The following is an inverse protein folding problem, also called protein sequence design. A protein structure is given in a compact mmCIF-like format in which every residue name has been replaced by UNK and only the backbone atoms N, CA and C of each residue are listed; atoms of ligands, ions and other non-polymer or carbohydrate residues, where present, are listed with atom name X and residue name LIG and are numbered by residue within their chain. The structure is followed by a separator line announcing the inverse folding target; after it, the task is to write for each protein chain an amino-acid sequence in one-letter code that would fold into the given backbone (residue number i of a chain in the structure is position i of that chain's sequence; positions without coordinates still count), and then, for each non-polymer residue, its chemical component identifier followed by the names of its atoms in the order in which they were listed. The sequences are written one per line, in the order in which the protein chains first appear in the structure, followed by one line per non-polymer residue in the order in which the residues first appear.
data_IF_443558645598
#
_entry.id   IF_443558645598
#
_cell.length_a   1.000
_cell.length_b   1.000
_cell.length_c   1.000
_cell.angle_alpha   90.00
_cell.angle_beta   90.00
_cell.angle_gamma   90.00
#
_symmetry.space_group_name_H-M   'P 1'
#
loop_
_entity.id
_entity.type
_entity.pdbx_description
1 polymer ?
#
# COMPACT_ATOMS: atom_id res chain seq x y z
N UNK A 1 5.42 6.84 9.68
CA UNK A 1 5.15 7.75 10.25
C UNK A 1 3.91 8.24 9.41
N UNK A 2 2.69 8.54 10.95
CA UNK A 2 1.31 8.71 10.44
C UNK A 2 0.71 9.76 9.17
N UNK A 3 0.52 9.01 7.71
CA UNK A 3 0.61 10.56 7.17
C UNK A 3 -0.84 10.76 6.93
N UNK A 4 -2.06 10.38 7.64
CA UNK A 4 -3.36 11.05 7.77
C UNK A 4 -2.97 12.44 8.67
N UNK A 5 -2.19 12.74 9.39
CA UNK A 5 -1.59 13.72 9.88
C UNK A 5 -1.69 15.31 9.08
N UNK A 6 -1.09 14.83 8.31
CA UNK A 6 -0.60 16.22 7.32
C UNK A 6 -2.03 16.72 6.12
N UNK A 7 -2.98 15.18 6.32
CA UNK A 7 -4.19 15.79 5.30
C UNK A 7 -4.74 16.82 6.22
N UNK A 8 -6.12 17.33 5.20
CA UNK A 8 -6.19 18.73 5.33
C UNK A 8 -7.41 17.95 6.63
N UNK A 9 -8.07 19.12 7.12
CA UNK A 9 -9.34 18.38 8.10
C UNK A 9 -10.40 17.96 7.04
N UNK A 10 -10.93 18.52 5.94
CA UNK A 10 -11.72 18.54 4.99
C UNK A 10 -11.60 17.01 4.59
N UNK A 11 -10.24 16.91 4.07
CA UNK A 11 -10.16 15.54 3.48
C UNK A 11 -9.94 14.02 4.91
N UNK A 12 -9.64 14.59 5.86
CA UNK A 12 -9.96 13.62 6.96
C UNK A 12 -11.39 13.49 7.10
N UNK A 13 -12.40 14.39 6.86
CA UNK A 13 -14.25 13.83 6.99
C UNK A 13 -14.35 13.19 5.58
N UNK A 14 -14.08 13.77 4.39
CA UNK A 14 -14.68 13.04 3.46
C UNK A 14 -14.34 11.21 3.49
N UNK A 15 -12.58 11.11 4.10
CA UNK A 15 -12.77 9.81 3.88
C UNK A 15 -12.72 9.45 5.05
N UNK A 16 -13.57 9.52 6.22
CA UNK A 16 -14.05 9.02 7.55
C UNK A 16 -14.93 7.96 7.08
N UNK A 17 -14.64 6.59 7.57
CA UNK A 17 -15.80 5.61 7.26
C UNK A 17 -16.01 5.07 5.81
N UNK A 18 -15.21 5.89 5.03
CA UNK A 18 -15.15 5.27 3.41
C UNK A 18 -14.08 3.85 3.47
N UNK A 19 -14.35 2.96 1.78
CA UNK A 19 -13.93 1.63 1.85
C UNK A 19 -13.32 1.98 0.56
N UNK A 20 -12.20 1.77 0.49
CA UNK A 20 -11.41 0.91 -0.97
C UNK A 20 -11.11 -0.81 -1.23
N UNK A 21 -11.82 -1.03 -2.29
CA UNK A 21 -11.61 -1.55 -3.43
C UNK A 21 -10.05 -2.13 -3.17
N UNK A 22 -9.32 -3.18 -2.68
CA UNK A 22 -8.24 -3.30 -2.85
C UNK A 22 -7.99 -4.99 -3.51
N UNK A 23 -7.26 -4.95 -4.97
CA UNK A 23 -7.19 -5.44 -6.02
C UNK A 23 -5.64 -6.09 -6.19
N UNK A 24 -4.99 -7.30 -6.25
CA UNK A 24 -3.55 -7.55 -6.20
C UNK A 24 -3.57 -7.48 -7.22
N UNK A 25 -4.60 -7.86 -8.59
CA UNK A 25 -4.41 -7.78 -10.15
C UNK A 25 -3.42 -6.33 -10.40
N UNK A 26 -4.14 -5.14 -9.62
CA UNK A 26 -3.40 -3.70 -10.13
C UNK A 26 -2.02 -4.09 -10.09
N UNK A 27 -1.37 -4.54 -9.55
CA UNK A 27 0.34 -4.42 -9.15
C UNK A 27 0.56 -4.93 -10.50
N UNK A 28 -0.26 -5.84 -11.25
CA UNK A 28 0.09 -6.81 -12.49
C UNK A 28 0.00 -5.52 -13.76
N UNK A 29 -0.48 -4.69 -14.06
CA UNK A 29 -1.45 -3.74 -14.86
C UNK A 29 -0.71 -2.39 -14.23
N UNK A 30 0.28 -2.07 -13.88
CA UNK A 30 0.50 -1.51 -13.01
C UNK A 30 2.49 -1.33 -12.54
N UNK A 31 2.74 -1.86 -11.58
CA UNK A 31 3.88 -2.08 -10.95
C UNK A 31 4.83 -2.86 -12.18
N UNK A 32 4.29 -3.97 -12.30
CA UNK A 32 4.65 -5.04 -13.29
C UNK A 32 4.40 -4.88 -14.48
N UNK A 33 3.80 -4.15 -15.44
CA UNK A 33 3.56 -4.13 -16.06
C UNK A 33 4.43 -4.49 -17.62
N UNK A 34 5.84 -3.75 -17.11
CA UNK A 34 6.46 -3.46 -18.06
C UNK A 34 7.32 -5.02 -17.84
N UNK A 35 7.43 -6.06 -16.80
CA UNK A 35 8.18 -7.20 -16.66
C UNK A 35 7.34 -8.69 -17.33
N UNK A 36 7.57 -8.83 -18.36
CA UNK A 36 7.25 -10.30 -19.02
C UNK A 36 6.86 -11.64 -18.16
N UNK A 37 8.44 -11.78 -17.33
CA UNK A 37 7.95 -12.85 -16.56
C UNK A 37 6.81 -12.67 -15.43
N UNK A 38 6.79 -11.55 -14.64
CA UNK A 38 5.54 -11.69 -13.74
C UNK A 38 4.41 -11.40 -14.91
N UNK A 39 3.67 -12.74 -15.10
CA UNK A 39 2.02 -13.04 -15.60
C UNK A 39 1.50 -13.42 -14.40
N UNK A 40 0.28 -13.27 -14.20
CA UNK A 40 -0.69 -13.68 -13.55
C UNK A 40 -1.89 -14.32 -13.87
N UNK A 41 -1.75 -15.59 -13.99
CA UNK A 41 -2.89 -16.37 -14.67
C UNK A 41 -3.77 -16.27 -14.09
N UNK A 42 -5.07 -16.81 -15.10
CA UNK A 42 -6.51 -16.89 -14.98
C UNK A 42 -6.90 -17.47 -13.21
N UNK A 43 -5.84 -18.44 -13.18
CA UNK A 43 -6.15 -19.12 -12.24
C UNK A 43 -5.81 -18.64 -10.66
N UNK A 44 -4.44 -18.27 -11.05
CA UNK A 44 -4.13 -17.37 -9.79
C UNK A 44 -4.41 -16.14 -9.48
N UNK A 45 -5.44 -15.60 -10.53
CA UNK A 45 -5.94 -14.06 -10.17
C UNK A 45 -7.35 -14.62 -9.54
N UNK A 46 -7.50 -15.79 -9.97
CA UNK A 46 -9.02 -16.35 -9.22
C UNK A 46 -8.40 -16.71 -7.09
N UNK A 47 -7.69 -16.88 -7.01
CA UNK A 47 -7.35 -17.22 -5.66
C UNK A 47 -7.08 -15.99 -4.99
N UNK A 48 -6.75 -14.51 -5.71
CA UNK A 48 -6.58 -13.30 -4.85
C UNK A 48 -8.05 -12.22 -5.32
N UNK A 49 -8.94 -12.69 -4.94
CA UNK A 49 -10.38 -11.78 -5.25
C UNK A 49 -9.88 -10.68 -4.85
N UNK A 50 -10.96 -9.63 -5.43
CA UNK A 50 -10.91 -8.20 -4.72
C UNK A 50 -11.29 -8.58 -3.51
N UNK A 51 -10.76 -7.37 -2.63
CA UNK A 51 -11.06 -7.51 -1.42
C UNK A 51 -11.72 -6.20 -0.86
N UNK A 52 -12.78 -5.87 0.44
CA UNK A 52 -12.81 -4.60 0.77
C UNK A 52 -11.83 -4.11 1.94
N UNK A 53 -11.36 -3.18 2.04
CA UNK A 53 -10.68 -2.37 3.52
C UNK A 53 -11.37 -1.04 3.58
N UNK A 54 -11.18 -0.48 4.57
CA UNK A 54 -10.98 0.86 5.14
C UNK A 54 -10.26 1.41 4.88
N UNK A 55 -10.64 3.00 4.06
CA UNK A 55 -9.20 4.01 3.59
C UNK A 55 -8.69 4.30 4.49
N UNK A 56 -9.12 4.40 6.33
CA UNK A 56 -8.55 5.23 6.82
C UNK A 56 -8.97 4.08 8.28
N UNK A 57 -7.66 3.08 8.48
CA UNK A 57 -7.32 1.81 9.08
C UNK A 57 -6.87 2.70 10.74
N UNK A 58 -7.70 1.74 11.55
CA UNK A 58 -7.17 1.95 13.20
C UNK A 58 -5.88 0.89 13.50
N UNK A 59 -5.13 1.61 14.10
CA UNK A 59 -4.30 0.56 14.95
C UNK A 59 -4.85 0.02 16.22
N UNK A 60 -4.96 -0.97 16.72
CA UNK A 60 -5.75 -1.66 18.10
C UNK A 60 -5.59 -1.40 19.14
N UNK A 61 -3.63 -1.21 18.99
CA UNK A 61 -2.78 -1.00 20.13
C UNK A 61 -2.69 -0.21 20.92
N UNK A 62 -2.62 1.21 19.77
CA UNK A 62 -2.61 2.50 20.30
C UNK A 62 -3.75 3.48 19.81
N UNK A 63 -4.99 2.88 19.26
CA UNK A 63 -6.09 3.66 18.50
C UNK A 63 -5.79 5.11 17.50
N UNK A 64 -4.54 4.74 17.20
CA UNK A 64 -3.80 5.73 16.04
C UNK A 64 -4.63 5.25 14.76
N UNK A 65 -4.78 6.38 13.91
CA UNK A 65 -5.37 6.30 12.33
C UNK A 65 -4.29 5.90 11.45
N UNK A 66 -4.61 5.32 10.60
CA UNK A 66 -3.39 5.73 9.43
C UNK A 66 -4.35 5.42 7.87
N UNK A 67 -3.57 6.13 7.02
CA UNK A 67 -4.20 5.76 5.30
C UNK A 67 -3.88 4.37 5.33
N UNK A 68 -4.58 3.47 4.64
CA UNK A 68 -4.88 2.29 4.14
C UNK A 68 -5.27 1.96 2.51
N UNK A 69 -4.55 2.66 1.88
CA UNK A 69 -4.71 2.75 0.50
C UNK A 69 -3.40 3.24 -0.10
N UNK A 70 -3.39 2.02 -1.19
CA UNK A 70 -1.90 2.08 -2.03
C UNK A 70 -1.85 1.95 -3.12
N UNK A 71 -1.16 2.67 -4.06
CA UNK A 71 -1.11 2.88 -5.25
C UNK A 71 -1.05 1.46 -6.35
N UNK A 72 0.01 0.59 -5.85
CA UNK A 72 -0.31 -0.52 -6.29
C UNK A 72 -1.52 -1.96 -6.19
N UNK A 73 -2.24 -1.45 -5.09
CA UNK A 73 -3.38 -2.34 -4.83
C UNK A 73 -4.70 -1.84 -5.10
N UNK A 74 -5.31 -0.68 -4.72
CA UNK A 74 -6.08 0.18 -4.44
C UNK A 74 -6.84 0.53 -5.41
N UNK A 75 -8.23 -0.06 -6.13
CA UNK A 75 -8.30 0.44 -7.56
C UNK A 75 -9.95 1.32 -7.20
N UNK A 76 -10.28 1.89 -5.93
CA UNK A 76 -11.36 2.86 -5.99
C UNK A 76 -11.86 3.16 -4.44
N UNK A 77 -12.92 3.79 -4.41
CA UNK A 77 -13.46 4.45 -3.04
C UNK A 77 -14.90 3.66 -3.14
N UNK A 78 -15.83 3.61 -2.59
CA UNK A 78 -16.55 2.52 -2.74
C UNK A 78 -17.68 3.53 -2.87
N UNK A 79 -17.74 4.72 -1.46
CA UNK A 79 -18.73 5.42 -1.10
C UNK A 79 -18.71 6.88 -2.48
N UNK A 80 -17.87 6.88 -3.42
CA UNK A 80 -17.58 7.80 -4.20
C UNK A 80 -17.31 7.80 -5.45
N UNK A 81 -18.06 8.34 -6.61
CA UNK A 81 -18.09 8.05 -7.70
C UNK A 81 -16.54 8.16 -8.02
N UNK A 82 -16.73 7.79 -9.89
CA UNK A 82 -15.83 7.45 -10.03
C UNK A 82 -14.10 9.01 -10.38
N UNK A 83 -14.61 9.79 -10.65
CA UNK A 83 -13.91 11.00 -10.55
C UNK A 83 -13.61 11.11 -9.76
N UNK A 84 -14.33 11.47 -8.79
CA UNK A 84 -14.42 11.78 -7.00
C UNK A 84 -13.34 11.10 -6.32
N UNK A 85 -13.37 9.20 -6.41
CA UNK A 85 -12.48 8.37 -6.42
C UNK A 85 -11.32 8.71 -6.73
N UNK A 86 -11.21 8.86 -8.12
CA UNK A 86 -9.53 8.73 -8.41
C UNK A 86 -8.94 10.25 -8.27
N UNK A 87 -10.06 11.45 -8.04
CA UNK A 87 -8.84 12.46 -7.91
C UNK A 87 -8.78 12.84 -5.74
N UNK A 88 -9.29 11.82 -5.19
CA UNK A 88 -8.93 11.54 -3.75
C UNK A 88 -7.85 10.59 -3.62
N UNK A 89 -8.20 9.41 -4.43
CA UNK A 89 -6.61 8.64 -4.45
C UNK A 89 -5.72 8.86 -4.68
N UNK A 90 -5.35 9.91 -5.67
CA UNK A 90 -4.50 10.84 -6.63
C UNK A 90 -3.82 11.56 -4.98
N UNK A 91 -4.85 12.05 -4.55
CA UNK A 91 -4.41 13.08 -3.05
C UNK A 91 -3.49 12.44 -2.09
N UNK A 92 -4.22 10.47 -1.99
CA UNK A 92 -3.68 10.30 -0.70
C UNK A 92 -2.54 9.57 -1.35
N UNK A 93 -2.55 9.32 -1.86
CA UNK A 93 -1.49 8.48 -3.12
C UNK A 93 0.35 9.50 -2.73
N UNK A 94 -0.15 10.67 -3.07
CA UNK A 94 0.47 11.77 -3.05
C UNK A 94 1.20 12.35 -1.41
N UNK A 95 0.33 12.36 -0.68
CA UNK A 95 0.67 12.18 0.83
C UNK A 95 1.32 11.16 1.08
N UNK A 96 0.85 10.35 0.85
CA UNK A 96 1.45 9.04 1.21
C UNK A 96 2.62 8.58 1.09
N UNK A 97 3.57 8.97 0.18
CA UNK A 97 4.51 9.20 -0.88
C UNK A 97 5.35 10.15 -0.91
N UNK A 98 5.05 11.18 -0.20
CA UNK A 98 5.78 12.74 -0.16
C UNK A 98 6.80 12.13 0.40
N UNK A 99 8.17 12.11 -0.16
CA UNK A 99 9.42 12.23 0.05
C UNK A 99 9.69 12.68 1.67
N UNK A 100 9.34 13.99 2.30
CA UNK A 100 9.38 14.06 3.76
C UNK A 100 9.22 12.75 4.64
N UNK A 101 8.23 12.18 3.99
CA UNK A 101 7.89 10.91 4.60
C UNK A 101 8.33 9.30 4.40
N UNK A 102 8.81 9.55 4.24
CA UNK A 102 10.11 7.99 3.04
C UNK A 102 11.03 7.81 4.23
N UNK A 103 11.41 6.75 4.56
CA UNK A 103 12.63 6.48 5.33
C UNK A 103 13.03 5.31 4.02
N UNK A 104 14.63 5.76 3.08
CA UNK A 104 14.89 4.49 2.92
C UNK A 104 16.01 4.17 3.52
N UNK A 105 16.30 2.44 3.32
CA UNK A 105 17.23 1.97 3.97
C UNK A 105 17.69 1.25 3.05
N UNK A 106 19.26 1.21 3.62
CA UNK A 106 20.39 0.91 2.55
C UNK A 106 20.93 -0.55 3.23
N UNK A 107 20.06 -1.30 2.78
CA UNK A 107 20.61 -3.10 2.99
C UNK A 107 22.58 -2.92 3.33
N UNK A 108 22.85 -3.56 4.29
CA UNK A 108 24.09 -4.18 5.08
C UNK A 108 24.15 -5.55 5.30
N UNK A 109 24.51 -6.37 5.16
CA UNK A 109 24.96 -7.94 5.22
C UNK A 109 24.72 -8.23 6.87
N UNK A 110 23.79 -8.91 7.27
CA UNK A 110 23.65 -9.28 8.70
C UNK A 110 22.50 -8.15 9.30
N UNK A 111 22.02 -7.19 8.34
CA UNK A 111 20.82 -6.25 8.55
C UNK A 111 19.68 -7.06 9.06
N UNK A 112 18.73 -6.55 9.90
CA UNK A 112 17.70 -6.93 10.44
C UNK A 112 16.69 -5.94 10.75
N UNK A 113 15.41 -5.81 9.41
CA UNK A 113 14.68 -4.70 9.72
C UNK A 113 13.25 -5.68 9.65
N UNK A 114 12.40 -4.55 10.59
CA UNK A 114 10.81 -4.96 11.03
C UNK A 114 10.29 -3.46 10.87
N UNK A 115 8.72 -3.86 9.84
CA UNK A 115 8.12 -2.78 9.78
C UNK A 115 6.38 -3.28 10.24
N UNK A 116 5.80 -2.21 10.96
CA UNK A 116 4.48 -2.56 11.03
C UNK A 116 3.28 -2.61 9.49
N UNK A 117 3.38 -3.29 8.62
CA UNK A 117 2.80 -3.56 7.56
C UNK A 117 0.77 -2.97 7.87
N UNK A 118 0.59 -2.48 9.04
CA UNK A 118 -0.89 -2.01 9.36
C UNK A 118 -0.80 -0.88 8.83
N UNK A 119 0.65 0.00 9.02
CA UNK A 119 0.42 1.47 9.15
C UNK A 119 1.07 2.22 8.61
N UNK A 120 2.21 1.48 7.75
CA UNK A 120 3.24 1.42 6.74
C UNK A 120 3.16 0.93 5.63
N UNK A 121 3.49 2.06 4.05
CA UNK A 121 3.94 1.22 3.07
C UNK A 121 5.16 0.98 3.01
N UNK A 122 5.62 -0.26 2.66
CA UNK A 122 7.20 -0.36 1.29
C UNK A 122 7.22 -0.67 0.12
N UNK A 123 8.01 -0.08 -0.52
CA UNK A 123 8.56 -0.37 -1.83
C UNK A 123 9.95 -1.06 -1.93
N UNK A 124 10.18 -1.96 -2.27
CA UNK A 124 11.64 -2.33 -2.88
C UNK A 124 12.14 -1.63 -4.12
N UNK A 125 13.14 -0.80 -3.92
CA UNK A 125 13.78 -0.28 -5.17
C UNK A 125 14.31 -1.39 -6.00
N UNK A 126 14.52 -0.99 -7.41
CA UNK A 126 14.95 -1.79 -8.37
C UNK A 126 16.20 -1.07 -8.62
N UNK A 127 17.24 -0.82 -8.05
CA UNK A 127 18.27 0.12 -7.84
C UNK A 127 19.36 -1.05 -8.18
N UNK A 128 19.70 -2.12 -8.34
CA UNK A 128 20.73 -2.54 -8.62
C UNK A 128 20.40 -3.26 -9.78
N UNK A 129 22.14 -4.08 -10.43
CA UNK A 129 22.28 -4.72 -11.63
C UNK A 129 22.00 -6.18 -11.58
N UNK A 130 21.64 -6.42 -12.85
CA UNK A 130 21.38 -8.24 -13.11
C UNK A 130 22.56 -8.83 -12.51
N UNK A 131 23.52 -8.67 -12.26
CA UNK A 131 24.95 -9.15 -11.57
C UNK A 131 25.20 -8.90 -10.24
N UNK A 132 24.35 -8.52 -9.53
CA UNK A 132 24.28 -8.66 -7.77
C UNK A 132 23.41 -9.32 -7.63
N UNK A 133 24.23 -9.50 -6.38
CA UNK A 133 23.69 -10.85 -5.35
C UNK A 133 22.28 -10.20 -4.65
N UNK A 134 21.16 -10.45 -4.65
CA UNK A 134 20.31 -10.02 -3.71
C UNK A 134 19.55 -10.75 -2.94
N UNK A 135 19.76 -11.27 -1.84
CA UNK A 135 19.35 -12.58 -1.00
C UNK A 135 18.85 -11.84 -0.08
N UNK A 136 17.17 -12.21 0.24
CA UNK A 136 17.02 -11.64 1.78
C UNK A 136 16.03 -12.72 2.18
N UNK A 137 15.94 -13.03 3.23
CA UNK A 137 14.43 -13.94 4.00
C UNK A 137 14.01 -13.05 4.54
N UNK A 138 12.27 -13.54 4.30
CA UNK A 138 11.05 -12.74 4.78
C UNK A 138 10.33 -13.39 5.64
N UNK A 139 10.04 -12.87 6.86
CA UNK A 139 8.94 -13.86 7.20
C UNK A 139 7.45 -13.00 7.71
N UNK A 140 6.27 -12.72 7.72
CA UNK A 140 5.39 -11.82 8.60
C UNK A 140 4.75 -12.83 9.22
N UNK A 141 4.38 -11.96 10.36
CA UNK A 141 3.50 -12.66 11.60
C UNK A 141 2.02 -12.06 10.94
N UNK A 142 1.25 -13.33 11.63
CA UNK A 142 -0.35 -13.23 10.94
C UNK A 142 -1.39 -11.82 11.65
N UNK A 143 -1.51 -11.02 10.70
CA UNK A 143 -2.81 -10.08 11.68
C UNK A 143 -4.07 -10.26 11.87
N UNK A 144 -4.64 -9.17 12.31
CA UNK A 144 -6.27 -8.97 12.40
C UNK A 144 -6.65 -8.32 10.96
N UNK A 145 -8.22 -8.62 10.60
CA UNK A 145 -8.88 -8.22 9.73
C UNK A 145 -8.76 -6.57 9.71
N UNK A 146 -8.28 -5.96 8.76
CA UNK A 146 -8.48 -4.46 8.87
C UNK A 146 -9.82 -3.98 9.22
N UNK A 147 -9.47 -2.58 10.20
CA UNK A 147 -11.02 -2.03 10.75
C UNK A 147 -10.78 -0.44 11.25
#
# INVERSE_FOLDING_TARGET
MYKRQTLSDETKAKIEGCHAIHDYTLAYETVFADNPDRILTEEQAAEVPPVKHPVVRRQIETGRRAIYVNPGFTRRIIEMDAEESRDMLETLFTQATDPANIYTHHWQVEDFLMWDNRITMHMAMSNYEASDVRHLLRTSVTGEVPV
#
